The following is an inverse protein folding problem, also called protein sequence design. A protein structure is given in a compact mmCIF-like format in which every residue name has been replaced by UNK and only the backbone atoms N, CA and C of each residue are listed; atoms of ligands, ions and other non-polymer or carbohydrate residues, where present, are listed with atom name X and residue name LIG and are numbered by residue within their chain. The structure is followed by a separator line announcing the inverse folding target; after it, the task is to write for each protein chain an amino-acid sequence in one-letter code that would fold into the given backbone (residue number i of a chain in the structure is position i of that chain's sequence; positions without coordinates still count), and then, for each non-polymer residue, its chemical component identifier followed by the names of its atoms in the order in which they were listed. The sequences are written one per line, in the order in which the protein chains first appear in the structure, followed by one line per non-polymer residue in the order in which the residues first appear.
data_IF_338558515646
#
_entry.id   IF_338558515646
#
_cell.length_a   1.000
_cell.length_b   1.000
_cell.length_c   1.000
_cell.angle_alpha   90.00
_cell.angle_beta   90.00
_cell.angle_gamma   90.00
#
_symmetry.space_group_name_H-M   'P 1'
#
loop_
_entity.id
_entity.type
_entity.pdbx_description
1 polymer ?
#
# COMPACT_ATOMS: atom_id res chain seq x y z
N UNK A 1 -13.29 43.43 -12.94
CA UNK A 1 -14.33 43.54 -12.20
C UNK A 1 -13.45 42.06 -10.90
N UNK A 2 -13.56 42.19 -9.97
CA UNK A 2 -13.00 41.44 -9.14
C UNK A 2 -13.64 40.69 -8.58
N UNK A 3 -13.83 39.39 -9.08
CA UNK A 3 -14.84 38.27 -8.26
C UNK A 3 -14.68 37.74 -7.44
N UNK A 4 -14.66 38.92 -6.27
CA UNK A 4 -14.32 37.64 -4.97
C UNK A 4 -15.54 36.81 -4.79
N UNK A 5 -14.94 35.96 -5.03
CA UNK A 5 -15.60 34.77 -4.31
C UNK A 5 -16.40 35.12 -2.89
N UNK A 6 -17.58 34.71 -3.23
CA UNK A 6 -18.31 34.84 -1.67
C UNK A 6 -18.09 33.56 -0.89
N UNK A 7 -17.82 33.60 0.10
CA UNK A 7 -18.10 32.12 0.87
C UNK A 7 -19.48 32.26 1.62
N UNK A 8 -20.37 31.43 1.07
CA UNK A 8 -21.65 31.20 1.69
C UNK A 8 -21.84 30.72 2.60
N UNK A 9 -20.18 29.93 3.41
CA UNK A 9 -20.84 29.05 4.65
C UNK A 9 -20.66 30.15 5.84
N UNK A 10 -20.19 31.42 5.67
CA UNK A 10 -19.96 32.20 6.76
C UNK A 10 -21.40 32.89 7.00
N UNK A 11 -22.17 32.71 6.00
CA UNK A 11 -23.71 32.83 6.06
C UNK A 11 -24.40 32.03 6.97
N UNK A 12 -24.07 30.57 6.33
CA UNK A 12 -25.11 29.53 7.74
C UNK A 12 -25.00 29.46 9.09
N UNK A 13 -25.77 28.87 9.74
CA UNK A 13 -25.94 28.88 10.93
C UNK A 13 -24.89 27.67 11.56
N UNK A 14 -24.23 27.65 12.75
CA UNK A 14 -22.54 26.99 12.59
C UNK A 14 -22.91 25.66 12.90
N UNK A 15 -24.24 24.65 13.40
CA UNK A 15 -24.34 23.33 12.46
C UNK A 15 -24.77 22.95 11.25
N UNK A 16 -25.16 24.20 10.26
CA UNK A 16 -25.06 23.76 8.67
C UNK A 16 -23.47 24.00 8.19
N UNK A 17 -22.75 24.88 8.77
CA UNK A 17 -22.11 24.69 8.48
C UNK A 17 -20.56 23.44 8.55
N UNK A 18 -20.82 23.03 9.78
CA UNK A 18 -19.82 21.47 10.67
C UNK A 18 -20.52 20.30 9.62
N UNK A 19 -22.03 20.64 9.04
CA UNK A 19 -22.47 19.67 8.74
C UNK A 19 -21.49 19.27 6.95
N UNK A 20 -21.49 20.71 6.33
CA UNK A 20 -20.96 20.74 5.21
C UNK A 20 -19.34 20.38 5.25
N UNK A 21 -19.01 21.36 6.42
CA UNK A 21 -17.39 20.47 6.01
C UNK A 21 -16.72 18.90 6.13
N UNK A 22 -18.05 18.72 7.38
CA UNK A 22 -17.84 16.90 7.48
C UNK A 22 -18.08 16.52 5.84
N UNK A 23 -19.34 16.78 5.14
CA UNK A 23 -19.33 16.45 3.39
C UNK A 23 -18.26 16.54 2.79
N UNK A 24 -17.33 17.61 3.03
CA UNK A 24 -16.37 17.87 2.35
C UNK A 24 -15.03 16.91 2.71
N UNK A 25 -14.63 17.05 3.72
CA UNK A 25 -13.57 16.18 4.13
C UNK A 25 -13.89 14.30 3.88
N UNK A 26 -15.14 14.07 3.38
CA UNK A 26 -15.62 12.59 3.45
C UNK A 26 -15.27 12.91 1.79
N UNK A 27 -15.91 13.53 1.12
CA UNK A 27 -15.48 13.52 -0.36
C UNK A 27 -13.91 13.74 -0.72
N UNK A 28 -13.27 14.39 -0.08
CA UNK A 28 -11.68 14.67 -0.05
C UNK A 28 -11.27 13.12 0.10
N UNK A 29 -11.78 12.82 1.04
CA UNK A 29 -11.07 11.30 1.40
C UNK A 29 -11.90 10.16 0.58
N UNK A 30 -12.87 10.34 0.20
CA UNK A 30 -13.30 9.33 -0.98
C UNK A 30 -12.51 9.82 -2.48
N UNK A 31 -12.10 10.70 -3.07
CA UNK A 31 -11.46 11.22 -3.78
C UNK A 31 -9.77 10.62 -4.13
N UNK A 32 -9.18 10.94 -2.36
CA UNK A 32 -7.99 10.47 -2.27
C UNK A 32 -7.67 8.52 -2.74
N UNK A 33 -8.86 8.26 -1.90
CA UNK A 33 -9.20 6.43 -1.83
C UNK A 33 -9.00 6.00 -3.36
N UNK A 34 -9.83 6.56 -4.19
CA UNK A 34 -10.17 6.49 -5.59
C UNK A 34 -8.27 6.41 -6.01
N UNK A 35 -8.10 8.03 -6.00
CA UNK A 35 -6.47 7.87 -6.75
C UNK A 35 -5.76 7.35 -6.45
N UNK A 36 -5.49 6.19 -5.16
CA UNK A 36 -4.92 5.23 -4.33
C UNK A 36 -4.96 3.99 -5.05
N UNK A 37 -6.46 4.02 -5.03
CA UNK A 37 -6.89 2.76 -5.78
C UNK A 37 -6.31 2.25 -8.00
N UNK A 38 -6.33 3.50 -8.15
CA UNK A 38 -6.17 3.41 -9.47
C UNK A 38 -4.74 3.17 -9.39
N UNK A 39 -3.75 3.86 -8.66
CA UNK A 39 -2.31 3.54 -8.52
C UNK A 39 -1.39 2.84 -8.08
N UNK A 40 -2.57 2.16 -7.43
CA UNK A 40 -2.34 0.53 -7.25
C UNK A 40 -2.81 -0.58 -7.83
N UNK A 41 -3.66 -0.37 -8.97
CA UNK A 41 -3.99 -0.81 -10.31
C UNK A 41 -3.14 -0.83 -11.06
N UNK A 42 -2.19 -0.26 -11.33
CA UNK A 42 -1.74 0.58 -12.54
C UNK A 42 -0.09 -0.23 -11.89
N UNK A 43 0.65 -0.19 -10.67
CA UNK A 43 1.55 -1.29 -10.20
C UNK A 43 1.02 -2.46 -10.43
N UNK A 44 0.33 -3.30 -10.38
CA UNK A 44 0.21 -4.25 -10.31
C UNK A 44 -0.11 -4.76 -11.73
N UNK A 45 -0.46 -4.25 -12.57
CA UNK A 45 -0.58 -4.27 -13.69
C UNK A 45 1.05 -4.60 -14.60
N UNK A 46 1.67 -3.45 -13.93
CA UNK A 46 3.29 -3.96 -14.44
C UNK A 46 4.09 -5.10 -13.72
N UNK A 47 3.28 -5.13 -12.02
CA UNK A 47 4.21 -6.84 -11.21
C UNK A 47 3.70 -7.75 -11.79
N UNK A 48 2.62 -7.77 -13.04
CA UNK A 48 2.04 -9.25 -13.80
C UNK A 48 2.63 -9.11 -14.86
N UNK A 49 2.72 -7.77 -15.78
CA UNK A 49 3.15 -8.29 -16.81
C UNK A 49 4.47 -8.78 -17.30
N UNK A 50 5.52 -8.38 -16.21
CA UNK A 50 6.83 -8.57 -16.38
C UNK A 50 7.67 -10.29 -15.54
N UNK A 51 7.26 -11.16 -15.66
CA UNK A 51 7.53 -12.21 -15.06
C UNK A 51 9.17 -11.93 -13.98
N UNK A 52 9.31 -12.19 -12.88
CA UNK A 52 10.39 -12.20 -11.98
C UNK A 52 11.87 -12.36 -13.11
N UNK A 53 13.29 -11.48 -13.20
CA UNK A 53 14.10 -11.81 -13.89
C UNK A 53 15.12 -12.54 -13.03
N UNK A 54 14.72 -12.31 -11.63
CA UNK A 54 15.86 -12.23 -10.81
C UNK A 54 15.41 -13.16 -9.30
N UNK A 55 15.84 -14.02 -8.57
CA UNK A 55 15.60 -14.12 -7.11
C UNK A 55 14.49 -12.98 -6.32
N UNK A 56 15.60 -11.92 -6.19
CA UNK A 56 15.20 -10.44 -5.76
C UNK A 56 13.79 -9.82 -6.09
N UNK A 57 13.62 -10.73 -7.60
CA UNK A 57 12.39 -9.37 -8.19
C UNK A 57 10.92 -10.02 -7.64
N UNK A 58 11.50 -11.84 -7.63
CA UNK A 58 10.07 -12.21 -7.06
C UNK A 58 10.28 -12.66 -5.95
N UNK A 59 10.79 -12.34 -4.71
CA UNK A 59 10.89 -12.28 -3.24
C UNK A 59 10.16 -10.82 -3.01
N UNK A 60 10.25 -9.37 -3.69
CA UNK A 60 10.00 -8.33 -3.62
C UNK A 60 8.02 -8.69 -4.11
N UNK A 61 8.12 -9.07 -5.34
CA UNK A 61 6.90 -9.47 -5.47
C UNK A 61 5.81 -10.15 -4.61
N UNK A 62 6.51 -11.41 -3.83
CA UNK A 62 5.88 -12.11 -2.77
C UNK A 62 5.74 -10.99 -1.63
N UNK A 63 6.83 -10.21 -1.15
CA UNK A 63 6.67 -9.28 -0.17
C UNK A 63 5.35 -8.39 -0.14
N UNK A 64 5.30 -8.06 -1.65
CA UNK A 64 3.76 -7.30 -1.81
C UNK A 64 2.42 -7.67 -1.75
N UNK A 65 2.62 -8.92 -2.41
CA UNK A 65 1.30 -10.20 -2.53
C UNK A 65 1.28 -10.47 -0.70
N UNK A 66 2.10 -10.86 -0.18
CA UNK A 66 2.13 -10.66 1.07
C UNK A 66 1.95 -9.89 2.45
N UNK A 67 1.81 -8.68 2.18
CA UNK A 67 1.36 -8.00 2.59
C UNK A 67 0.10 -7.65 2.50
N UNK A 68 -0.24 -7.63 0.99
CA UNK A 68 -1.81 -7.20 0.89
C UNK A 68 -2.40 -8.26 1.27
N UNK A 69 -2.20 -9.54 1.54
CA UNK A 69 -2.92 -10.61 2.15
C UNK A 69 -3.13 -10.44 3.47
N UNK A 70 -2.04 -10.07 4.54
CA UNK A 70 -2.49 -9.87 6.24
C UNK A 70 -2.77 -8.69 5.85
N UNK A 71 -3.82 -8.14 5.21
CA UNK A 71 -4.42 -7.35 5.65
C UNK A 71 -6.43 -7.72 5.44
N UNK A 72 -6.17 -8.85 4.55
CA UNK A 72 -7.70 -9.80 4.68
C UNK A 72 -7.90 -10.03 5.66
N UNK A 73 -9.32 -10.44 5.51
CA UNK A 73 -9.93 -10.71 6.83
C UNK A 73 -9.89 -12.16 6.47
N UNK A 74 -9.25 -12.93 6.20
CA UNK A 74 -8.91 -14.23 5.44
C UNK A 74 -7.54 -14.55 6.24
N UNK A 75 -6.65 -13.73 6.23
CA UNK A 75 -5.47 -13.28 7.00
C UNK A 75 -5.52 -13.01 8.45
N UNK A 76 -6.66 -12.94 8.84
CA UNK A 76 -6.67 -12.03 10.36
C UNK A 76 -6.65 -13.31 11.50
N UNK A 77 -6.25 -14.92 11.18
CA UNK A 77 -6.01 -16.04 12.00
C UNK A 77 -4.39 -15.63 12.38
N UNK A 78 -4.26 -15.42 14.29
CA UNK A 78 -3.41 -15.39 14.30
C UNK A 78 -2.16 -16.29 14.04
N UNK A 79 -2.22 -17.56 13.22
CA UNK A 79 -1.24 -18.45 12.87
C UNK A 79 -0.89 -18.04 11.79
N UNK A 80 -1.76 -17.36 10.90
CA UNK A 80 -1.65 -17.06 9.28
C UNK A 80 -0.69 -15.84 9.49
N UNK A 81 -0.93 -14.59 10.39
CA UNK A 81 -0.12 -13.62 10.69
C UNK A 81 0.98 -13.93 11.02
N UNK A 82 1.68 -14.92 12.12
CA UNK A 82 2.70 -15.41 12.26
C UNK A 82 3.66 -15.85 11.42
N UNK A 83 2.93 -16.59 10.11
CA UNK A 83 3.63 -17.13 8.85
C UNK A 83 3.85 -16.01 8.31
N UNK A 84 3.03 -15.22 7.50
CA UNK A 84 3.39 -14.12 7.17
C UNK A 84 4.21 -13.18 7.82
N UNK A 85 4.27 -12.66 8.72
CA UNK A 85 5.72 -12.17 9.72
C UNK A 85 6.51 -12.88 9.62
N UNK A 86 6.70 -13.90 9.95
CA UNK A 86 8.20 -14.76 9.72
C UNK A 86 8.50 -14.86 8.47
N UNK A 87 7.97 -15.24 7.21
CA UNK A 87 8.55 -14.95 6.33
C UNK A 87 8.91 -13.87 5.29
N UNK A 88 8.36 -12.68 5.56
CA UNK A 88 8.85 -11.43 5.28
C UNK A 88 10.29 -11.13 5.92
N UNK A 89 10.36 -11.67 7.53
CA UNK A 89 11.68 -11.59 8.61
C UNK A 89 12.83 -12.26 7.99
N UNK A 90 12.05 -13.50 7.08
CA UNK A 90 12.91 -14.64 6.17
C UNK A 90 13.49 -13.97 4.93
N UNK A 91 12.38 -13.27 3.85
CA UNK A 91 13.15 -12.74 3.02
C UNK A 91 13.71 -11.25 3.57
N UNK A 92 13.82 -10.64 4.19
CA UNK A 92 14.87 -9.63 4.59
C UNK A 92 16.29 -10.00 5.33
N UNK A 93 16.17 -11.10 5.77
CA UNK A 93 17.35 -12.16 6.02
C UNK A 93 18.18 -12.55 4.62
N UNK A 94 17.65 -12.90 3.99
CA UNK A 94 17.69 -13.51 2.84
C UNK A 94 18.46 -12.71 1.63
N UNK A 95 17.80 -11.73 1.86
CA UNK A 95 18.28 -10.39 0.57
C UNK A 95 19.58 -10.24 1.31
N UNK A 96 19.80 -10.57 2.27
CA UNK A 96 21.46 -9.65 2.95
C UNK A 96 22.47 -10.48 2.79
N UNK A 97 21.91 -11.68 2.88
CA UNK A 97 22.89 -12.79 2.04
C UNK A 97 23.04 -12.93 0.84
N UNK A 98 24.38 -12.28 -0.07
CA UNK A 98 24.56 -12.20 -1.32
C UNK A 98 25.24 -13.45 -1.68
N UNK A 99 25.21 -13.75 -2.52
CA UNK A 99 25.75 -15.26 -2.96
C UNK A 99 27.27 -15.44 -3.11
N UNK A 100 27.97 -14.65 -2.38
CA UNK A 100 29.75 -14.57 -2.35
C UNK A 100 30.84 -15.02 -1.43
N UNK A 101 29.82 -15.57 -0.23
CA UNK A 101 30.19 -16.54 0.74
C UNK A 101 30.10 -17.51 0.74
N UNK A 102 30.51 -18.18 -0.31
CA UNK A 102 30.92 -19.42 -0.32
C UNK A 102 32.62 -19.59 -0.81
N UNK A 103 33.07 -19.68 -0.04
CA UNK A 103 34.55 -19.85 -0.13
C UNK A 103 34.79 -21.48 -0.58
N UNK A 104 35.08 -21.41 -2.13
CA UNK A 104 35.44 -22.56 -2.26
C UNK A 104 36.43 -23.64 -1.84
N UNK A 105 35.83 -24.66 -0.87
CA UNK A 105 36.60 -25.82 -0.75
C UNK A 105 37.23 -26.22 -1.90
N UNK A 106 39.14 -26.14 -2.01
CA UNK A 106 39.97 -26.50 -2.97
C UNK A 106 40.38 -27.92 -2.27
N UNK A 107 40.72 -29.13 -2.27
CA UNK A 107 41.21 -30.16 -2.31
C UNK A 107 42.61 -30.19 -2.19
#
# INVERSE_FOLDING_TARGET
MTDKTIELDEHRGMKAQKATEIRRLLAEVEADQLALRLRQDELEKHLVATPASSWHDAAEKARYLLTLFAATPEAQDPRRQKLVKDLLDDFTRLSRETPESHPRSRD
#
